data_IF_808695216529
#
_entry.id   IF_808695216529
#
_cell.length_a   1.000
_cell.length_b   1.000
_cell.length_c   1.000
_cell.angle_alpha   90.00
_cell.angle_beta   90.00
_cell.angle_gamma   90.00
#
_symmetry.space_group_name_H-M   'P 1'
#
loop_
_entity.id
_entity.type
_entity.pdbx_description
1 polymer ?
#
# COMPACT_ATOMS: atom_id res chain seq x y z
N UNK A 1 -8.00 -8.73 -11.59
CA UNK A 1 -8.85 -8.95 -9.77
C UNK A 1 -8.22 -9.93 -8.91
N UNK A 2 -7.04 -9.85 -7.79
CA UNK A 2 -6.03 -10.58 -7.53
C UNK A 2 -6.86 -11.62 -6.05
N UNK A 3 -7.46 -12.38 -6.20
CA UNK A 3 -8.30 -12.99 -5.51
C UNK A 3 -7.42 -13.49 -4.27
N UNK A 4 -6.39 -13.54 -4.53
CA UNK A 4 -5.80 -14.07 -2.82
C UNK A 4 -5.70 -12.90 -1.91
N UNK A 5 -5.90 -12.05 -2.18
CA UNK A 5 -5.89 -10.83 -1.14
C UNK A 5 -7.43 -10.26 -0.39
N UNK A 6 -8.67 -11.12 -1.12
CA UNK A 6 -9.71 -11.11 -0.55
C UNK A 6 -10.04 -11.57 0.82
N UNK A 7 -9.21 -12.71 1.41
CA UNK A 7 -8.97 -13.57 2.60
C UNK A 7 -8.71 -12.18 3.80
N UNK A 8 -7.69 -11.62 3.61
CA UNK A 8 -7.47 -10.83 4.55
C UNK A 8 -9.02 -10.11 5.30
N UNK A 9 -9.65 -9.48 4.13
CA UNK A 9 -11.09 -8.66 4.22
C UNK A 9 -12.42 -9.43 4.34
N UNK A 10 -11.95 -11.11 4.60
CA UNK A 10 -13.24 -11.66 4.74
C UNK A 10 -14.40 -11.31 5.61
N UNK A 11 -14.07 -10.30 6.67
CA UNK A 11 -14.76 -9.95 7.76
C UNK A 11 -15.57 -8.54 6.59
N UNK A 12 -15.43 -8.60 5.71
CA UNK A 12 -16.23 -6.95 4.70
C UNK A 12 -17.62 -8.22 4.18
N UNK A 13 -18.62 -7.12 3.99
CA UNK A 13 -19.38 -8.07 3.44
C UNK A 13 -19.79 -7.67 1.46
N UNK A 14 -19.38 -6.15 1.45
CA UNK A 14 -19.08 -5.83 0.01
C UNK A 14 -17.41 -5.79 -0.06
N UNK A 15 -17.16 -5.98 -1.13
CA UNK A 15 -15.64 -5.16 -1.41
C UNK A 15 -15.26 -4.46 -2.88
N UNK A 16 -16.98 -3.85 -3.55
CA UNK A 16 -17.13 -3.63 -4.00
C UNK A 16 -16.73 -1.72 -3.72
N UNK A 17 -15.57 -1.03 -4.72
CA UNK A 17 -15.52 0.40 -5.24
C UNK A 17 -16.06 1.39 -3.59
N UNK A 18 -17.12 1.08 -3.97
CA UNK A 18 -18.26 1.86 -3.25
C UNK A 18 -19.22 1.68 -1.65
N UNK A 19 -18.13 0.80 -1.43
CA UNK A 19 -18.34 0.47 0.24
C UNK A 19 -17.90 1.30 0.82
N UNK A 20 -18.74 1.32 1.73
CA UNK A 20 -18.13 2.02 2.98
C UNK A 20 -16.63 1.94 3.63
N UNK A 21 -16.67 0.59 3.59
CA UNK A 21 -15.73 -0.33 4.12
C UNK A 21 -14.44 -0.10 3.09
N UNK A 22 -14.27 -0.37 2.32
CA UNK A 22 -13.50 -0.22 1.32
C UNK A 22 -12.62 1.35 1.10
N UNK A 23 -14.03 2.66 1.14
CA UNK A 23 -14.13 3.71 0.98
C UNK A 23 -13.17 4.35 2.25
N UNK A 24 -13.32 3.68 3.23
CA UNK A 24 -13.05 3.78 4.44
C UNK A 24 -11.20 3.64 4.86
N UNK A 25 -11.17 2.03 4.19
CA UNK A 25 -9.94 1.72 4.37
C UNK A 25 -8.80 2.24 3.53
N UNK A 26 -9.67 2.84 2.24
CA UNK A 26 -8.61 2.85 1.16
C UNK A 26 -7.97 4.48 1.71
N UNK A 27 -8.89 4.99 2.29
CA UNK A 27 -8.02 6.91 3.07
C UNK A 27 -7.25 6.27 3.97
N UNK A 28 -7.26 5.07 4.98
CA UNK A 28 -6.57 4.68 5.52
C UNK A 28 -5.07 4.77 5.26
N UNK A 29 -5.33 3.27 4.00
CA UNK A 29 -4.23 3.18 3.49
C UNK A 29 -3.71 4.28 2.68
N UNK A 30 -4.10 5.22 2.19
CA UNK A 30 -3.68 6.71 1.32
C UNK A 30 -2.99 7.68 2.34
N UNK A 31 -3.30 7.60 3.82
CA UNK A 31 -2.74 8.16 4.79
C UNK A 31 -1.38 8.18 5.28
N UNK A 32 -1.35 6.41 4.92
CA UNK A 32 -0.34 5.97 5.65
C UNK A 32 1.12 6.11 4.80
N UNK A 33 0.54 6.08 3.21
CA UNK A 33 1.73 6.30 2.39
C UNK A 33 1.59 7.90 1.94
N UNK A 34 0.89 8.76 2.39
CA UNK A 34 1.18 9.89 3.07
C UNK A 34 2.45 10.17 3.94
N UNK A 35 2.47 9.86 4.99
CA UNK A 35 3.00 9.98 6.20
C UNK A 35 4.71 9.22 5.98
N UNK A 36 4.44 8.10 4.49
CA UNK A 36 5.78 7.39 3.97
C UNK A 36 6.56 8.29 3.31
N UNK A 37 5.81 9.25 2.13
CA UNK A 37 6.33 10.45 1.91
C UNK A 37 7.17 11.76 2.69
N UNK A 38 6.44 12.15 4.23
CA UNK A 38 6.50 13.01 4.71
C UNK A 38 7.63 12.36 5.28
N UNK A 39 8.63 11.17 5.60
CA UNK A 39 9.52 10.43 6.26
C UNK A 39 10.11 9.51 5.83
N UNK A 40 10.19 10.13 4.13
CA UNK A 40 10.99 9.12 2.96
C UNK A 40 12.18 9.11 3.61
N UNK A 41 13.40 9.85 4.32
CA UNK A 41 14.45 9.36 4.79
C UNK A 41 14.72 8.68 5.77
N UNK A 42 13.89 8.21 6.45
CA UNK A 42 13.29 7.19 7.99
C UNK A 42 12.79 6.19 7.60
N UNK A 43 12.37 5.78 6.60
CA UNK A 43 11.41 5.11 6.21
C UNK A 43 11.00 3.89 7.29
N UNK A 44 11.88 2.91 7.70
CA UNK A 44 12.08 1.70 8.36
C UNK A 44 11.32 2.01 9.70
N UNK A 45 12.43 3.26 10.67
CA UNK A 45 11.79 3.61 11.53
C UNK A 45 10.32 3.93 11.86
N UNK A 46 9.70 4.71 10.71
CA UNK A 46 8.84 5.57 10.81
C UNK A 46 7.16 4.54 10.06
N UNK A 47 7.55 2.90 9.93
CA UNK A 47 6.54 2.50 9.33
C UNK A 47 6.88 1.04 10.36
N UNK A 48 7.89 0.77 11.35
CA UNK A 48 7.54 -0.21 11.89
C UNK A 48 6.48 -0.54 12.96
N UNK A 49 5.95 0.05 13.75
CA UNK A 49 4.66 -0.17 14.18
C UNK A 49 3.48 -0.83 12.75
N UNK A 50 3.36 0.02 11.44
CA UNK A 50 2.92 -0.62 10.61
C UNK A 50 3.53 -2.17 10.41
N UNK A 51 4.69 -2.55 9.82
CA UNK A 51 5.48 -3.71 9.70
C UNK A 51 4.67 -4.28 11.13
N UNK A 52 4.65 -4.20 11.89
CA UNK A 52 4.19 -5.24 13.10
C UNK A 52 3.09 -5.90 13.33
N UNK A 53 1.86 -4.72 12.90
CA UNK A 53 0.87 -4.72 12.49
C UNK A 53 0.31 -5.63 11.88
N UNK A 54 1.36 -5.83 10.21
CA UNK A 54 0.92 -6.28 9.15
C UNK A 54 1.66 -7.94 9.86
N UNK A 55 2.72 -7.70 9.94
CA UNK A 55 3.56 -9.29 10.12
C UNK A 55 2.66 -9.89 11.21
N UNK A 56 2.80 -9.34 12.62
CA UNK A 56 2.24 -10.21 13.75
C UNK A 56 0.95 -10.42 13.20
N UNK A 57 -0.03 -9.53 13.80
CA UNK A 57 -1.06 -9.06 14.12
C UNK A 57 -2.52 -9.61 12.90
N UNK A 58 -1.74 -9.06 11.54
CA UNK A 58 -2.84 -9.25 10.56
C UNK A 58 -2.35 -10.92 9.50
N UNK A 59 -1.09 -10.85 9.67
CA UNK A 59 -0.35 -12.05 9.21
C UNK A 59 -0.17 -12.13 7.90
N UNK A 60 -0.15 -10.68 6.80
CA UNK A 60 -0.11 -10.67 5.69
C UNK A 60 0.89 -11.40 5.39
N UNK A 61 0.63 -11.96 3.87
CA UNK A 61 1.76 -12.61 3.07
C UNK A 61 2.72 -11.23 2.30
N UNK A 62 3.88 -10.97 2.66
CA UNK A 62 4.82 -9.58 2.23
C UNK A 62 4.64 -9.73 0.73
N UNK A 63 4.56 -10.71 0.22
CA UNK A 63 4.31 -10.80 -1.86
C UNK A 63 3.35 -10.01 -1.83
N UNK A 64 2.29 -9.71 -1.14
CA UNK A 64 0.79 -8.65 -1.51
C UNK A 64 1.31 -7.38 -1.29
N UNK A 65 2.13 -6.78 -0.92
CA UNK A 65 2.74 -5.47 -0.64
C UNK A 65 2.72 -4.60 -2.12
N UNK A 66 3.36 -5.67 -3.05
CA UNK A 66 3.21 -5.56 -4.44
C UNK A 66 1.96 -5.32 -5.22
N UNK A 67 1.02 -6.00 -4.85
CA UNK A 67 0.18 -5.93 -5.10
C UNK A 67 -0.85 -4.24 -5.37
N UNK A 68 -0.93 -4.21 -3.83
CA UNK A 68 -1.25 -3.25 -3.84
C UNK A 68 -0.50 -1.73 -4.21
N UNK A 69 0.81 -1.46 -4.47
CA UNK A 69 2.01 -1.16 -4.69
C UNK A 69 1.38 -0.36 -6.45
N UNK A 70 1.37 -1.39 -7.52
CA UNK A 70 1.13 -1.57 -8.26
C UNK A 70 -0.66 -0.95 -8.51
N UNK A 71 -1.40 -1.39 -8.39
CA UNK A 71 -2.71 -0.77 -7.93
C UNK A 71 -2.57 0.89 -8.00
N UNK A 72 -1.74 1.16 -6.85
CA UNK A 72 -1.73 2.65 -7.26
C UNK A 72 -1.22 3.44 -8.08
N UNK A 73 0.10 3.05 -8.69
CA UNK A 73 0.68 3.11 -9.58
C UNK A 73 -0.37 3.29 -10.58
N UNK A 74 -0.96 2.35 -11.44
CA UNK A 74 -2.41 2.39 -12.27
C UNK A 74 -3.19 3.31 -12.35
N UNK A 75 -3.97 3.60 -10.93
CA UNK A 75 -4.48 4.86 -10.68
C UNK A 75 -4.16 5.86 -10.50
N UNK A 76 -2.84 6.23 -10.32
CA UNK A 76 -2.04 7.53 -10.41
C UNK A 76 -2.10 7.67 -12.06
N UNK A 77 -1.50 6.86 -12.87
CA UNK A 77 -1.67 6.93 -14.46
C UNK A 77 -2.76 7.15 -14.85
N UNK A 78 -3.93 6.43 -14.24
CA UNK A 78 -5.19 7.28 -15.03
C UNK A 78 -5.88 8.35 -14.57
N UNK A 79 -5.53 8.72 -13.40
CA UNK A 79 -6.31 10.03 -12.90
C UNK A 79 -5.24 11.32 -13.42
N UNK A 80 -4.01 11.01 -13.54
CA UNK A 80 -3.10 12.06 -13.65
C UNK A 80 -2.01 11.47 -14.99
N UNK A 81 -2.90 11.47 -16.17
CA UNK A 81 -1.97 10.83 -17.32
C UNK A 81 -0.89 12.11 -17.69
N UNK A 82 -0.78 13.30 -17.50
CA UNK A 82 -0.30 14.53 -18.13
C UNK A 82 0.84 13.88 -16.85
N UNK A 83 0.76 14.22 -15.89
CA UNK A 83 1.75 14.38 -14.62
C UNK A 83 2.69 12.90 -14.53
N UNK A 84 2.11 11.81 -14.69
CA UNK A 84 2.47 10.62 -14.62
C UNK A 84 3.31 9.85 -15.89
N UNK A 85 4.57 10.63 -15.88
CA UNK A 85 5.47 10.75 -16.86
C UNK A 85 6.61 9.77 -16.58
N UNK A 86 7.08 9.02 -17.28
CA UNK A 86 8.45 7.97 -17.09
C UNK A 86 8.85 8.35 -16.09
N UNK A 87 9.10 9.32 -15.74
CA UNK A 87 10.51 9.34 -14.58
C UNK A 87 9.58 9.73 -13.56
N UNK A 88 8.31 10.26 -13.45
CA UNK A 88 7.65 10.18 -12.27
C UNK A 88 7.03 8.97 -11.79
N UNK A 89 6.50 7.76 -12.89
CA UNK A 89 6.11 6.02 -12.67
C UNK A 89 7.74 5.59 -12.31
N UNK A 90 9.04 6.42 -12.55
CA UNK A 90 10.36 5.20 -11.72
C UNK A 90 10.02 5.71 -10.43
N UNK A 91 9.93 7.15 -10.00
CA UNK A 91 10.17 7.63 -8.70
C UNK A 91 9.29 6.91 -7.94
N UNK A 92 8.16 7.12 -8.10
CA UNK A 92 6.81 6.30 -7.41
C UNK A 92 7.12 5.29 -7.20
N UNK A 93 7.76 3.87 -8.25
CA UNK A 93 7.63 2.42 -7.99
C UNK A 93 8.96 2.74 -6.84
N UNK A 94 9.78 3.06 -6.79
CA UNK A 94 11.23 2.98 -6.13
C UNK A 94 10.40 3.20 -5.24
N UNK A 95 9.95 4.73 -4.84
CA UNK A 95 9.18 4.96 -3.36
C UNK A 95 8.78 3.66 -2.85
N UNK A 96 7.36 3.50 -3.63
CA UNK A 96 6.09 2.22 -2.86
C UNK A 96 7.64 1.17 -2.78
N UNK A 97 8.37 0.81 -3.62
CA UNK A 97 9.51 -0.84 -2.83
C UNK A 97 9.80 -0.23 -1.79
N UNK A 98 10.64 1.00 -1.86
CA UNK A 98 11.11 0.99 -0.06
C UNK A 98 10.02 1.23 0.86
N UNK A 99 8.80 1.57 0.55
CA UNK A 99 7.69 1.19 1.88
C UNK A 99 7.48 -0.16 1.55
N UNK A 100 7.74 -1.04 0.39
CA UNK A 100 7.37 -2.16 0.88
C UNK A 100 8.55 -3.38 1.70
N UNK A 101 9.61 -2.96 1.51
CA UNK A 101 10.87 -3.24 1.97
C UNK A 101 10.81 -2.92 3.95
N UNK A 102 10.40 -1.50 4.21
CA UNK A 102 9.81 -1.15 5.34
C UNK A 102 9.14 -1.73 6.01
N UNK A 103 8.05 -1.95 5.25
CA UNK A 103 6.64 -3.07 5.79
C UNK A 103 6.69 -4.31 6.36
N UNK A 104 8.01 -5.30 5.64
CA UNK A 104 8.51 -6.28 5.41
C UNK A 104 9.69 -6.19 6.65
N UNK A 105 10.04 -4.95 7.11
CA UNK A 105 11.40 -5.61 8.44
C UNK A 105 10.93 -6.54 9.63
N UNK A 106 10.11 -6.35 9.95
CA UNK A 106 9.35 -7.11 11.52
C UNK A 106 8.99 -8.46 10.52
N UNK A 107 8.94 -9.19 9.55
CA UNK A 107 8.65 -10.40 9.28
C UNK A 107 9.52 -11.77 9.65
N UNK A 108 10.64 -11.49 9.95
CA UNK A 108 12.00 -11.73 10.69
C UNK A 108 11.94 -11.53 11.54
#
# INVERSE_FOLDING_TARGET
MFLSTKSYFSHWKDFTAGSAEVRKHGLTVMQGVLRAVDMMDNLNTSLLSLSELHAFKLRVDPANFKIISHNILLVLAMLFPDDFTPDVHVSVDKFLAQVNLALSVKYR
#
